data_IF_353004053218
#
_entry.id   IF_353004053218
#
_cell.length_a   1.000
_cell.length_b   1.000
_cell.length_c   1.000
_cell.angle_alpha   90.00
_cell.angle_beta   90.00
_cell.angle_gamma   90.00
#
_symmetry.space_group_name_H-M   'P 1'
#
loop_
_entity.id
_entity.type
_entity.pdbx_description
1 polymer ?
#
# COMPACT_ATOMS: atom_id res chain seq x y z
N UNK A 1 -34.16 5.10 5.53
CA UNK A 1 -34.24 3.40 5.96
C UNK A 1 -33.25 3.30 4.77
N UNK A 2 -31.91 2.43 5.33
CA UNK A 2 -30.54 2.45 4.84
C UNK A 2 -31.13 1.11 4.16
N UNK A 3 -30.91 0.91 3.01
CA UNK A 3 -31.35 -0.46 1.92
C UNK A 3 -29.92 -1.62 2.41
N UNK A 4 -30.19 -2.72 1.87
CA UNK A 4 -28.83 -3.22 1.88
C UNK A 4 -27.95 -3.01 0.96
N UNK A 5 -27.23 -2.22 1.57
CA UNK A 5 -25.49 -2.32 0.87
C UNK A 5 -24.76 -3.71 0.50
N UNK A 6 -25.36 -3.74 -0.24
CA UNK A 6 -24.70 -4.99 -1.54
C UNK A 6 -23.47 -4.55 -1.46
N UNK A 7 -22.50 -5.02 -0.02
CA UNK A 7 -20.75 -5.27 -0.42
C UNK A 7 -20.60 -6.23 -1.59
N UNK A 8 -20.43 -5.92 -2.46
CA UNK A 8 -19.16 -6.67 -3.12
C UNK A 8 -17.94 -6.88 -2.90
N UNK A 9 -18.54 -7.74 -1.57
CA UNK A 9 -17.05 -8.97 -1.42
C UNK A 9 -16.38 -9.44 -2.34
N UNK A 10 -15.78 -8.89 -3.48
CA UNK A 10 -15.48 -9.84 -4.52
C UNK A 10 -14.13 -10.29 -3.73
N UNK A 11 -14.50 -11.54 -3.13
CA UNK A 11 -13.67 -12.18 -2.47
C UNK A 11 -12.16 -12.34 -2.89
N UNK A 12 -12.10 -12.59 -4.29
CA UNK A 12 -10.57 -12.83 -5.10
C UNK A 12 -9.83 -11.33 -5.53
N UNK A 13 -10.55 -10.39 -5.08
CA UNK A 13 -9.67 -9.07 -5.09
C UNK A 13 -8.53 -8.58 -4.97
N UNK A 14 -7.95 -8.25 -5.64
CA UNK A 14 -6.69 -7.25 -5.11
C UNK A 14 -6.45 -5.81 -4.92
N UNK A 15 -6.87 -5.20 -4.41
CA UNK A 15 -6.86 -3.74 -4.52
C UNK A 15 -5.33 -3.18 -4.51
N UNK A 16 -5.25 -2.54 -5.17
CA UNK A 16 -4.11 -1.59 -5.49
C UNK A 16 -4.49 0.12 -5.26
N UNK A 17 -3.88 1.14 -4.20
CA UNK A 17 -4.19 2.44 -4.58
C UNK A 17 -3.23 2.89 -4.45
N UNK A 18 -2.76 4.34 -5.18
CA UNK A 18 -1.63 5.07 -5.11
C UNK A 18 -2.21 6.11 -4.17
N UNK A 19 -1.85 7.23 -3.57
CA UNK A 19 -2.08 8.24 -3.16
C UNK A 19 -1.01 9.34 -3.14
N UNK A 20 -0.63 10.84 -3.31
CA UNK A 20 0.29 11.57 -3.09
C UNK A 20 -0.59 12.29 -1.74
N UNK A 21 0.65 12.99 -1.12
CA UNK A 21 0.67 13.89 0.00
C UNK A 21 0.07 13.46 1.29
N UNK A 22 -0.27 12.45 1.45
CA UNK A 22 -0.94 11.25 2.66
C UNK A 22 -0.22 10.21 3.47
N UNK A 23 0.71 10.36 4.41
CA UNK A 23 0.77 9.40 5.60
C UNK A 23 -0.09 8.60 6.24
N UNK A 24 0.00 7.33 5.27
CA UNK A 24 -1.54 6.32 5.58
C UNK A 24 -0.46 5.30 6.12
N UNK A 25 0.97 5.08 6.35
CA UNK A 25 1.16 4.20 7.16
C UNK A 25 1.66 4.04 8.36
N UNK A 26 0.89 4.95 9.47
CA UNK A 26 0.84 5.39 10.76
C UNK A 26 1.32 3.57 11.59
N UNK A 27 2.61 4.25 12.39
CA UNK A 27 3.03 3.36 13.41
C UNK A 27 3.63 1.98 12.60
N UNK A 28 3.88 2.64 11.26
CA UNK A 28 4.88 1.12 10.37
C UNK A 28 6.23 1.10 10.94
N UNK A 29 7.05 -0.11 10.17
CA UNK A 29 8.44 -0.08 10.30
C UNK A 29 9.23 0.78 9.36
N UNK A 30 10.27 1.47 9.74
CA UNK A 30 10.98 1.85 8.46
C UNK A 30 11.84 0.88 7.29
N UNK A 31 11.73 1.41 6.22
CA UNK A 31 12.11 0.34 5.19
C UNK A 31 12.92 1.36 3.78
N UNK A 32 13.88 1.00 2.97
CA UNK A 32 14.30 1.38 2.46
C UNK A 32 13.64 1.07 0.54
N UNK A 33 13.41 1.52 -0.08
CA UNK A 33 12.69 1.37 -1.55
C UNK A 33 13.10 1.52 -2.67
N UNK A 34 14.05 1.16 -3.44
CA UNK A 34 14.88 2.23 -4.89
C UNK A 34 15.49 3.53 -4.08
N UNK A 35 16.17 2.95 -2.97
CA UNK A 35 17.20 4.19 -2.29
C UNK A 35 16.28 5.16 -1.53
N UNK A 36 15.11 4.79 -1.43
CA UNK A 36 13.99 6.36 -1.03
C UNK A 36 13.56 5.90 1.04
N UNK A 37 13.61 6.39 1.52
CA UNK A 37 12.86 6.44 2.48
C UNK A 37 11.10 6.11 2.95
N UNK A 38 11.42 4.50 3.39
CA UNK A 38 9.65 4.22 3.39
C UNK A 38 8.97 3.82 4.49
N UNK A 39 7.81 4.21 4.46
CA UNK A 39 7.25 3.66 5.77
C UNK A 39 6.35 2.28 5.41
N UNK A 40 6.42 1.37 6.15
CA UNK A 40 5.42 -0.06 5.65
C UNK A 40 4.87 0.14 6.84
N UNK A 41 3.71 -0.21 6.89
CA UNK A 41 3.16 -0.82 8.14
C UNK A 41 1.59 -2.24 7.13
N UNK A 42 1.21 -3.12 8.26
CA UNK A 42 0.95 -4.03 7.84
C UNK A 42 -0.52 -3.97 8.59
N UNK A 43 -1.66 -3.84 8.02
CA UNK A 43 -3.16 -4.02 8.71
C UNK A 43 -3.81 -5.16 8.71
N UNK A 44 -4.30 -5.87 9.71
CA UNK A 44 -4.67 -6.81 9.91
C UNK A 44 -3.68 -8.41 8.92
N UNK A 45 -3.36 -8.97 10.35
CA UNK A 45 -2.43 -10.05 9.23
C UNK A 45 -2.25 -10.53 8.35
N UNK A 46 -1.27 -10.43 6.84
CA UNK A 46 -1.77 -10.84 5.49
C UNK A 46 -3.11 -9.95 4.36
N UNK A 47 -3.97 -9.59 5.51
CA UNK A 47 -4.75 -8.81 4.63
C UNK A 47 -4.84 -7.53 3.80
N UNK A 48 -3.81 -6.68 4.06
CA UNK A 48 -3.01 -5.43 3.63
C UNK A 48 -1.64 -4.98 3.78
N UNK A 49 -1.35 -4.29 3.16
CA UNK A 49 -0.47 -3.05 3.22
C UNK A 49 -0.11 -1.84 2.68
N UNK A 50 0.42 -0.85 3.84
CA UNK A 50 -0.04 0.67 3.53
C UNK A 50 1.68 0.67 3.48
N UNK A 51 2.63 1.21 2.56
CA UNK A 51 3.77 1.92 2.15
C UNK A 51 3.60 3.50 1.74
N UNK A 52 4.35 4.38 2.85
CA UNK A 52 4.85 5.78 2.14
C UNK A 52 6.21 5.61 1.91
N UNK A 53 6.11 6.14 0.44
CA UNK A 53 7.59 6.32 0.12
C UNK A 53 7.71 7.93 0.10
N UNK A 54 8.85 8.11 0.67
CA UNK A 54 9.37 9.90 0.49
C UNK A 54 10.60 9.92 -0.27
N UNK A 55 10.51 10.21 -1.31
CA UNK A 55 11.15 10.92 -2.95
C UNK A 55 12.15 12.13 -2.96
N UNK A 56 11.65 12.94 -1.76
CA UNK A 56 12.71 13.55 -0.96
C UNK A 56 12.82 14.35 0.41
N UNK A 57 13.42 14.14 1.34
CA UNK A 57 13.37 14.51 2.20
C UNK A 57 13.02 15.95 2.99
N UNK A 58 12.26 15.37 3.74
CA UNK A 58 11.51 17.36 4.53
C UNK A 58 10.51 17.59 3.43
N UNK A 59 10.14 16.93 2.38
CA UNK A 59 9.07 17.61 1.50
C UNK A 59 8.05 16.93 1.74
N UNK A 60 6.94 17.13 2.45
CA UNK A 60 5.43 16.71 2.85
C UNK A 60 4.72 16.27 1.05
N UNK A 61 4.45 17.22 0.07
CA UNK A 61 4.10 16.91 -0.94
C UNK A 61 5.19 15.95 -1.82
N UNK A 62 6.34 15.88 -0.89
CA UNK A 62 6.97 14.28 -2.33
C UNK A 62 7.06 13.24 -1.48
N UNK A 63 5.65 12.95 -0.74
CA UNK A 63 5.25 11.81 -0.03
C UNK A 63 4.30 10.84 -1.77
N UNK A 64 4.55 10.05 -1.72
CA UNK A 64 3.09 9.37 -2.31
C UNK A 64 2.99 7.70 -0.99
N UNK A 65 1.92 7.20 -1.01
CA UNK A 65 1.47 5.71 -0.35
C UNK A 65 0.91 4.66 -1.88
N UNK A 66 1.56 3.49 -0.95
CA UNK A 66 0.77 2.40 -1.78
C UNK A 66 0.01 1.53 -0.91
N UNK A 67 -1.03 1.62 -1.34
CA UNK A 67 -1.96 0.66 -0.37
C UNK A 67 -2.50 -0.90 -1.05
N UNK A 68 -1.75 -1.76 -0.88
CA UNK A 68 -2.72 -2.89 -1.09
C UNK A 68 -3.60 -3.77 -0.54
N UNK A 69 -4.66 -4.08 -0.75
CA UNK A 69 -5.79 -4.69 0.08
C UNK A 69 -6.43 -5.94 -0.51
N UNK A 70 -6.41 -7.13 -0.31
CA UNK A 70 -7.05 -8.16 -0.30
C UNK A 70 -8.15 -8.65 0.47
N UNK A 71 -9.66 -9.14 -0.55
CA UNK A 71 -10.09 -9.59 -0.36
C UNK A 71 -10.45 -11.10 0.62
N UNK A 72 -10.90 -11.77 1.01
CA UNK A 72 -10.69 -12.97 2.25
C UNK A 72 -9.88 -13.92 1.23
N UNK A 73 -10.77 -14.25 -0.18
CA UNK A 73 -9.96 -15.37 -0.93
C UNK A 73 -8.43 -15.14 -0.99
N UNK A 74 -8.11 -13.91 -1.55
CA UNK A 74 -6.64 -13.60 -1.57
C UNK A 74 -5.74 -13.57 -0.76
N UNK A 75 -6.41 -12.62 0.47
CA UNK A 75 -5.78 -13.39 1.62
C UNK A 75 -5.10 -14.63 2.01
N UNK A 76 -6.17 -15.88 1.84
CA UNK A 76 -5.46 -17.30 2.02
C UNK A 76 -4.78 -18.06 0.91
N UNK A 77 -4.66 -17.04 -0.31
CA UNK A 77 -3.46 -17.25 -1.63
C UNK A 77 -2.49 -16.61 -1.15
N UNK A 78 -2.41 -15.17 -0.93
CA UNK A 78 -1.25 -14.59 -1.13
C UNK A 78 -1.08 -13.31 0.29
N UNK A 79 -1.69 -13.67 1.38
CA UNK A 79 -1.57 -12.48 2.62
C UNK A 79 -0.20 -12.41 2.85
N UNK A 80 0.80 -13.43 2.85
CA UNK A 80 2.26 -13.30 3.15
C UNK A 80 2.39 -12.42 2.34
N UNK A 81 2.28 -11.86 1.02
CA UNK A 81 3.14 -11.40 -0.22
C UNK A 81 2.33 -9.94 0.00
N UNK A 82 1.56 -9.31 0.61
CA UNK A 82 0.62 -8.18 0.45
C UNK A 82 1.80 -6.90 0.49
N UNK A 83 2.75 -6.79 1.47
CA UNK A 83 3.77 -6.05 1.57
C UNK A 83 4.86 -6.16 0.64
N UNK A 84 5.01 -7.57 0.01
CA UNK A 84 6.32 -7.78 -0.99
C UNK A 84 5.69 -7.34 -2.34
N UNK A 85 4.26 -7.08 -2.54
CA UNK A 85 3.80 -6.42 -3.95
C UNK A 85 3.57 -5.24 -3.62
N UNK A 86 3.44 -4.73 -2.19
CA UNK A 86 3.18 -3.37 -2.40
C UNK A 86 4.91 -2.50 -2.42
N UNK A 87 5.72 -2.97 -2.06
CA UNK A 87 7.58 -2.59 -2.36
C UNK A 87 7.53 -3.08 -3.54
N UNK A 88 7.06 -4.07 -4.74
CA UNK A 88 7.15 -4.28 -6.38
C UNK A 88 6.39 -2.61 -6.78
N UNK A 89 5.46 -2.44 -6.28
CA UNK A 89 4.38 -1.39 -6.85
C UNK A 89 5.06 -0.38 -6.49
N UNK A 90 5.35 0.26 -5.45
CA UNK A 90 6.46 1.25 -5.54
C UNK A 90 7.65 1.54 -5.74
N UNK A 91 8.26 0.54 -6.08
CA UNK A 91 9.90 0.34 -6.95
C UNK A 91 9.41 0.61 -8.07
N UNK A 92 8.15 0.26 -8.84
CA UNK A 92 7.89 0.65 -10.35
C UNK A 92 7.62 1.92 -10.77
N UNK A 93 6.33 2.50 -9.41
CA UNK A 93 6.28 4.42 -9.49
C UNK A 93 7.69 5.13 -9.39
N UNK A 94 8.68 4.30 -8.51
CA UNK A 94 9.79 5.46 -8.23
C UNK A 94 10.53 5.48 -9.71
N UNK A 95 10.68 4.12 -10.54
CA UNK A 95 11.78 4.14 -11.51
C UNK A 95 10.93 4.71 -12.58
N UNK A 96 9.51 5.19 -12.53
CA UNK A 96 8.38 5.73 -13.71
C UNK A 96 8.58 6.72 -13.54
N UNK A 97 8.75 7.68 -12.38
CA UNK A 97 9.11 8.90 -12.17
C UNK A 97 9.85 10.02 -12.96
N UNK A 98 9.82 10.77 -13.90
CA UNK A 98 10.93 11.34 -14.20
C UNK A 98 11.87 12.21 -13.55
N UNK A 99 13.32 12.04 -13.58
CA UNK A 99 14.30 12.54 -12.80
C UNK A 99 13.99 13.51 -13.06
#
# INVERSE_FOLDING_TARGET
>A
MSGPQCQYSTANTVTVSTSRGIQSAKGGSEVTVEGQHATRSEFAKGQGCVMDVQLADNDPQQLFSVAMVFGPDAVAKFGDKACDLAEKVAAKVIQSLPG
#
